data_IF_075696298162
#
_entry.id   IF_075696298162
#
_cell.length_a   1.000
_cell.length_b   1.000
_cell.length_c   1.000
_cell.angle_alpha   90.00
_cell.angle_beta   90.00
_cell.angle_gamma   90.00
#
_symmetry.space_group_name_H-M   'P 1'
#
loop_
_entity.id
_entity.type
_entity.pdbx_description
1 polymer ?
#
# COMPACT_ATOMS: atom_id res chain seq x y z
N UNK A 1 -10.68 6.89 -18.71
CA UNK A 1 -10.27 6.72 -17.68
C UNK A 1 -11.18 5.85 -17.06
N UNK A 2 -10.67 4.46 -16.24
CA UNK A 2 -12.06 3.73 -15.79
C UNK A 2 -13.12 4.49 -14.74
N UNK A 3 -13.91 3.57 -14.32
CA UNK A 3 -14.92 3.84 -12.96
C UNK A 3 -14.03 3.14 -11.88
N UNK A 4 -13.01 2.33 -12.04
CA UNK A 4 -12.28 1.75 -11.09
C UNK A 4 -11.92 2.64 -10.04
N UNK A 5 -11.18 3.64 -11.08
CA UNK A 5 -10.42 4.54 -10.04
C UNK A 5 -11.13 5.93 -10.50
N UNK A 6 -11.15 6.56 -8.96
CA UNK A 6 -11.64 7.82 -9.03
C UNK A 6 -10.39 8.84 -8.52
N UNK A 7 -10.33 9.98 -9.94
CA UNK A 7 -9.15 10.84 -9.61
C UNK A 7 -9.84 11.97 -9.26
N UNK A 8 -9.42 13.24 -8.14
CA UNK A 8 -10.09 13.94 -7.98
C UNK A 8 -9.04 15.93 -7.75
N UNK A 9 -8.88 16.48 -7.45
CA UNK A 9 -8.87 17.35 -6.43
C UNK A 9 -9.20 18.14 -5.59
N UNK A 10 -9.15 18.09 -4.42
CA UNK A 10 -9.08 18.20 -3.38
C UNK A 10 -8.53 19.92 -2.63
N UNK A 11 -8.76 20.59 -3.04
CA UNK A 11 -7.87 21.90 -2.02
C UNK A 11 -6.92 21.75 -2.98
N UNK A 12 -5.45 21.54 -2.60
CA UNK A 12 -4.52 21.42 -2.75
C UNK A 12 -3.50 20.19 -2.95
N UNK A 13 -4.28 19.13 -2.57
CA UNK A 13 -4.16 17.55 -2.94
C UNK A 13 -4.71 17.10 -3.68
N UNK A 14 -4.50 16.17 -4.76
CA UNK A 14 -4.76 15.31 -5.98
C UNK A 14 -5.43 13.77 -5.36
N UNK A 15 -5.98 12.98 -5.26
CA UNK A 15 -6.49 12.11 -4.70
C UNK A 15 -6.52 10.41 -5.62
N UNK A 16 -6.08 9.68 -5.33
CA UNK A 16 -6.47 8.58 -6.13
C UNK A 16 -7.07 7.42 -5.45
N UNK A 17 -8.61 7.47 -5.69
CA UNK A 17 -9.44 6.53 -4.95
C UNK A 17 -9.79 4.93 -5.55
N UNK A 18 -9.61 4.60 -4.92
CA UNK A 18 -9.71 2.69 -5.91
C UNK A 18 -11.29 2.54 -5.36
N UNK A 19 -11.80 2.41 -6.25
CA UNK A 19 -12.82 2.16 -6.96
C UNK A 19 -13.71 0.80 -7.10
N UNK A 20 -12.89 0.09 -6.70
CA UNK A 20 -13.58 -1.89 -6.81
C UNK A 20 -14.17 -2.57 -5.99
N UNK A 21 -15.01 -2.02 -4.84
CA UNK A 21 -15.08 -2.82 -3.53
C UNK A 21 -15.76 -4.31 -3.45
N UNK A 22 -16.74 -4.53 -4.37
CA UNK A 22 -16.41 -5.80 -4.36
C UNK A 22 -15.42 -6.75 -4.93
N UNK A 23 -14.37 -6.30 -5.09
CA UNK A 23 -12.94 -7.33 -5.83
C UNK A 23 -11.64 -6.65 -4.25
N UNK A 24 -12.39 -6.11 -3.11
CA UNK A 24 -11.31 -5.45 -2.26
C UNK A 24 -10.10 -4.72 -2.75
N UNK A 25 -10.66 -3.32 -3.79
CA UNK A 25 -9.62 -2.43 -4.70
C UNK A 25 -9.13 -3.68 -5.47
N UNK A 26 -8.81 -5.01 -5.50
CA UNK A 26 -7.86 -5.39 -6.69
C UNK A 26 -7.42 -5.12 -7.85
N UNK A 27 -6.13 -4.46 -8.18
CA UNK A 27 -5.77 -3.98 -9.82
C UNK A 27 -6.29 -3.87 -10.88
N UNK A 28 -6.46 -3.84 -11.33
CA UNK A 28 -6.17 -3.70 -13.22
C UNK A 28 -5.47 -2.78 -13.63
N UNK A 29 -4.85 -3.72 -15.18
CA UNK A 29 -4.45 -2.93 -15.67
C UNK A 29 -4.86 -1.18 -16.09
N UNK A 30 -6.02 -1.44 -16.40
CA UNK A 30 -6.30 0.20 -16.51
C UNK A 30 -6.56 1.02 -15.74
N UNK A 31 -6.82 0.67 -14.14
CA UNK A 31 -6.64 1.45 -13.04
C UNK A 31 -5.16 1.91 -12.97
N UNK A 32 -3.87 0.85 -12.92
CA UNK A 32 -2.96 1.31 -12.81
C UNK A 32 -2.87 2.38 -14.20
N UNK A 33 -2.80 2.17 -15.36
CA UNK A 33 -2.58 3.16 -16.46
C UNK A 33 -3.32 4.35 -15.91
N UNK A 34 -4.31 4.61 -15.96
CA UNK A 34 -5.06 5.21 -15.28
C UNK A 34 -4.47 6.31 -13.77
N UNK A 35 -3.72 5.90 -13.20
CA UNK A 35 -3.25 6.19 -11.88
C UNK A 35 -1.55 6.85 -12.43
N UNK A 36 -0.93 6.46 -13.79
CA UNK A 36 0.04 6.73 -13.93
C UNK A 36 0.04 8.32 -14.61
N UNK A 37 -1.26 7.94 -15.37
CA UNK A 37 -1.71 9.42 -16.46
C UNK A 37 -1.73 10.31 -14.76
N UNK A 38 -2.63 10.13 -14.49
CA UNK A 38 -3.02 10.82 -13.09
C UNK A 38 -1.84 11.43 -12.40
N UNK A 39 -0.59 10.95 -12.17
CA UNK A 39 0.27 10.84 -11.54
C UNK A 39 1.17 11.71 -11.99
N UNK A 40 1.69 11.29 -13.51
CA UNK A 40 2.35 12.84 -14.31
C UNK A 40 1.58 13.76 -14.58
N UNK A 41 0.30 13.99 -14.69
CA UNK A 41 -0.17 15.02 -15.06
C UNK A 41 -0.01 16.19 -13.89
N UNK A 42 -0.31 15.14 -12.84
CA UNK A 42 -0.13 16.28 -10.81
C UNK A 42 0.98 16.80 -10.72
N UNK A 43 2.37 15.42 -11.28
CA UNK A 43 3.06 16.77 -10.87
C UNK A 43 3.84 17.46 -11.24
N UNK A 44 2.85 17.95 -12.88
CA UNK A 44 3.41 19.12 -13.40
C UNK A 44 2.36 20.03 -13.03
N UNK A 45 1.04 19.82 -12.18
CA UNK A 45 0.44 21.08 -11.91
C UNK A 45 0.67 21.38 -10.71
N UNK A 46 1.34 22.78 -10.49
CA UNK A 46 1.68 23.61 -9.78
C UNK A 46 0.29 24.05 -8.41
N UNK A 47 -0.32 23.60 -8.89
CA UNK A 47 -1.38 23.44 -8.06
C UNK A 47 -1.77 22.44 -7.17
N UNK A 48 -1.40 21.54 -7.17
CA UNK A 48 -1.09 20.66 -6.72
C UNK A 48 -0.08 20.38 -5.75
N UNK A 49 -0.09 20.01 -4.71
CA UNK A 49 0.91 20.28 -3.74
C UNK A 49 1.05 19.16 -2.86
N UNK A 50 0.27 17.85 -2.69
CA UNK A 50 0.09 16.53 -2.49
C UNK A 50 -0.53 15.36 -3.34
N UNK A 51 -0.53 14.35 -2.87
CA UNK A 51 -1.19 13.21 -3.39
C UNK A 51 -1.56 12.32 -2.24
N UNK A 52 -2.84 11.63 -2.35
CA UNK A 52 -3.67 11.04 -1.62
C UNK A 52 -4.07 9.56 -2.07
N UNK A 53 -3.68 8.73 -1.46
CA UNK A 53 -3.98 7.12 -2.29
C UNK A 53 -5.32 6.69 -1.12
N UNK A 54 -6.13 6.47 -0.68
CA UNK A 54 -7.27 5.65 -0.54
C UNK A 54 -8.27 4.96 -1.37
N UNK A 55 -9.47 4.45 -0.76
CA UNK A 55 -10.61 3.77 -1.18
C UNK A 55 -11.98 4.38 -1.06
N UNK A 56 -12.96 3.81 -2.30
CA UNK A 56 -14.20 4.76 -2.27
C UNK A 56 -14.99 3.92 -0.80
N UNK A 57 -14.74 2.70 -0.89
CA UNK A 57 -15.93 2.26 0.26
C UNK A 57 -15.35 0.54 0.65
N UNK A 58 -16.08 0.01 1.15
CA UNK A 58 -15.46 -1.55 1.71
C UNK A 58 -14.90 -1.32 3.12
N UNK A 59 -14.08 -2.74 2.87
CA UNK A 59 -13.30 -3.11 4.27
C UNK A 59 -11.51 -3.42 3.65
N UNK A 60 -11.40 -3.09 2.34
CA UNK A 60 -10.04 -3.04 1.79
C UNK A 60 -9.49 -1.89 1.68
N UNK A 61 -8.25 -1.43 1.65
CA UNK A 61 -7.51 -1.00 1.00
C UNK A 61 -7.28 -1.01 -0.54
N UNK A 62 -6.49 -2.25 -0.46
CA UNK A 62 -6.23 -3.15 -1.87
C UNK A 62 -5.68 -4.35 -2.03
N UNK A 63 -6.12 -5.50 -2.18
CA UNK A 63 -5.92 -6.80 -1.79
C UNK A 63 -5.05 -7.15 -3.21
N UNK A 64 -4.42 -5.94 -4.10
CA UNK A 64 -3.25 -7.19 -4.89
C UNK A 64 -3.96 -6.57 -5.95
N UNK A 65 -3.00 -7.49 -7.02
CA UNK A 65 -3.53 -7.28 -8.54
C UNK A 65 -4.73 -8.23 -8.96
N UNK A 66 -5.74 -8.48 -10.08
CA UNK A 66 -6.40 -9.17 -10.16
C UNK A 66 -6.08 -10.63 -10.49
N UNK A 67 -6.21 -11.56 -9.39
CA UNK A 67 -5.62 -12.90 -9.82
C UNK A 67 -6.34 -14.01 -10.41
N UNK A 68 -7.84 -13.77 -10.66
CA UNK A 68 -8.51 -14.05 -11.41
C UNK A 68 -7.59 -13.79 -13.28
N UNK A 69 -7.36 -12.77 -13.39
CA UNK A 69 -7.27 -12.21 -14.84
C UNK A 69 -5.84 -12.87 -14.91
N UNK A 70 -4.85 -12.63 -13.81
CA UNK A 70 -3.88 -13.04 -14.14
C UNK A 70 -3.61 -14.83 -13.95
N UNK A 71 -4.45 -15.46 -13.17
CA UNK A 71 -4.79 -16.62 -13.79
C UNK A 71 -5.45 -17.45 -14.84
N UNK A 72 -6.32 -16.65 -15.48
CA UNK A 72 -7.20 -17.02 -17.05
C UNK A 72 -5.61 -16.41 -18.08
N UNK A 73 -5.00 -15.64 -17.65
CA UNK A 73 -3.73 -15.15 -19.00
C UNK A 73 -2.74 -16.16 -18.58
N UNK A 74 -2.60 -16.87 -17.47
CA UNK A 74 -1.44 -17.40 -17.58
C UNK A 74 -1.49 -18.79 -17.88
N UNK A 75 -2.54 -19.13 -17.86
CA UNK A 75 -3.28 -20.70 -18.67
C UNK A 75 -2.96 -20.18 -20.11
N UNK A 76 -3.12 -19.21 -20.59
CA UNK A 76 -3.03 -19.06 -22.05
C UNK A 76 -1.88 -18.92 -22.27
N UNK A 77 -1.84 -17.37 -22.95
CA UNK A 77 -0.53 -17.17 -23.66
C UNK A 77 -0.16 -16.07 -22.75
N UNK A 78 -0.23 -15.68 -21.97
CA UNK A 78 0.29 -14.94 -20.31
C UNK A 78 0.43 -13.56 -20.91
N UNK A 79 0.01 -12.91 -22.04
CA UNK A 79 -0.07 -11.43 -22.27
C UNK A 79 -0.51 -10.39 -21.61
N UNK A 80 -1.65 -10.65 -21.20
CA UNK A 80 -2.35 -9.67 -20.53
C UNK A 80 -2.03 -9.59 -18.41
N UNK A 81 -1.06 -10.61 -18.40
CA UNK A 81 -0.27 -10.74 -16.95
C UNK A 81 0.64 -10.31 -16.87
N UNK A 82 1.49 -10.18 -18.68
CA UNK A 82 2.49 -9.21 -18.75
C UNK A 82 2.25 -8.11 -18.43
N UNK A 83 1.62 -7.58 -19.19
CA UNK A 83 1.06 -5.99 -19.56
C UNK A 83 0.71 -5.89 -18.16
N UNK A 84 0.03 -6.11 -17.79
CA UNK A 84 -0.27 -5.58 -15.94
C UNK A 84 0.65 -5.44 -15.14
N UNK A 85 1.82 -6.71 -15.06
CA UNK A 85 2.89 -6.65 -14.06
C UNK A 85 3.81 -5.71 -14.64
N UNK A 86 4.10 -5.57 -16.10
CA UNK A 86 4.51 -4.28 -16.71
C UNK A 86 4.29 -2.77 -16.03
N UNK A 87 3.03 -2.61 -16.30
CA UNK A 87 2.15 -1.35 -15.95
C UNK A 87 2.40 -0.86 -14.14
N UNK A 88 2.13 -2.18 -13.93
CA UNK A 88 2.09 -2.13 -12.30
C UNK A 88 3.30 -1.54 -12.05
N UNK A 89 4.38 -2.06 -11.92
CA UNK A 89 5.91 -2.19 -11.65
C UNK A 89 5.94 -0.91 -12.34
N UNK A 90 5.61 -0.12 -13.34
CA UNK A 90 5.89 1.68 -13.45
C UNK A 90 5.11 2.04 -12.51
N UNK A 91 3.84 1.96 -12.28
CA UNK A 91 3.36 2.52 -11.37
C UNK A 91 3.98 2.40 -9.78
N UNK A 92 4.32 1.65 -8.89
CA UNK A 92 5.19 1.24 -8.27
C UNK A 92 6.62 2.45 -8.12
N UNK A 93 7.44 2.26 -9.54
CA UNK A 93 8.32 2.74 -10.20
C UNK A 93 8.08 4.79 -9.37
N UNK A 94 7.17 4.99 -10.15
CA UNK A 94 6.91 6.14 -9.96
C UNK A 94 6.33 6.92 -8.81
N UNK A 95 5.40 6.16 -8.00
CA UNK A 95 4.99 6.34 -6.63
C UNK A 95 6.77 6.53 -5.61
N UNK A 96 7.50 5.34 -6.08
CA UNK A 96 8.62 5.76 -5.25
C UNK A 96 9.33 6.97 -5.42
N UNK A 97 9.71 6.94 -6.73
CA UNK A 97 10.56 8.14 -7.39
C UNK A 97 9.73 9.62 -7.11
N UNK A 98 8.61 9.50 -6.49
CA UNK A 98 7.61 10.93 -6.49
C UNK A 98 7.76 12.33 -6.15
N UNK A 99 8.30 13.22 -6.60
CA UNK A 99 8.52 14.86 -6.15
C UNK A 99 7.77 15.35 -5.28
N UNK A 100 6.43 15.06 -4.99
CA UNK A 100 5.49 15.84 -4.23
C UNK A 100 4.97 14.82 -3.04
N UNK A 101 4.64 15.23 -1.53
CA UNK A 101 4.39 14.46 -0.66
C UNK A 101 3.43 13.57 -1.04
N UNK A 102 3.26 12.01 -0.74
CA UNK A 102 2.13 11.07 -1.10
C UNK A 102 2.22 10.61 0.27
N UNK A 103 0.42 10.34 0.32
CA UNK A 103 0.00 9.68 2.25
C UNK A 103 -0.74 8.23 1.27
N UNK A 104 -0.58 7.31 1.78
CA UNK A 104 -0.93 6.50 1.80
C UNK A 104 -2.04 5.98 3.25
N UNK A 105 -3.65 5.74 2.82
CA UNK A 105 -4.30 5.33 4.07
C UNK A 105 -4.61 3.78 3.87
N UNK A 106 -4.14 3.20 4.54
CA UNK A 106 -4.10 2.02 4.23
C UNK A 106 -5.11 1.19 5.51
N UNK A 107 -6.60 1.52 5.39
CA UNK A 107 -7.60 1.78 6.24
C UNK A 107 -8.30 0.22 5.60
N UNK A 108 -7.74 -0.78 6.00
CA UNK A 108 -8.62 -2.40 5.85
C UNK A 108 -7.69 -3.28 5.44
N UNK A 109 -7.93 -3.81 4.12
CA UNK A 109 -6.90 -5.06 3.65
C UNK A 109 -5.40 -4.46 2.44
N UNK A 110 -4.31 -4.65 2.75
CA UNK A 110 -2.93 -3.72 2.34
C UNK A 110 -2.54 -4.91 1.80
N UNK A 111 -1.97 -5.67 0.61
CA UNK A 111 -1.81 -6.64 0.32
C UNK A 111 -1.58 -6.24 -1.29
N UNK A 112 -0.21 -7.35 -1.43
CA UNK A 112 0.25 -7.57 -2.63
C UNK A 112 0.35 -6.31 -3.28
N UNK A 113 0.08 -5.48 -4.33
CA UNK A 113 -0.46 -4.74 -5.32
C UNK A 113 -1.00 -3.39 -4.17
N UNK A 114 -1.60 -3.76 -3.02
CA UNK A 114 -2.14 -2.75 -2.25
C UNK A 114 -0.88 -2.20 -1.49
N UNK A 115 -0.09 -3.14 -0.91
CA UNK A 115 1.69 -2.51 -0.79
C UNK A 115 2.42 -1.79 -1.33
N UNK A 116 2.22 -2.42 -2.80
CA UNK A 116 3.25 -1.83 -3.84
C UNK A 116 2.47 -0.11 -3.76
N UNK A 117 1.45 -0.16 -3.47
CA UNK A 117 0.73 1.27 -4.01
C UNK A 117 1.13 2.27 -2.91
N UNK A 118 1.34 1.54 -1.22
CA UNK A 118 1.22 1.98 -0.19
C UNK A 118 2.68 2.42 0.13
N UNK A 119 3.49 1.32 0.41
CA UNK A 119 5.34 1.81 1.01
C UNK A 119 5.48 2.38 0.53
N UNK A 120 5.74 2.63 -1.18
CA UNK A 120 6.44 4.03 -1.79
C UNK A 120 6.16 5.13 -0.88
N UNK A 121 4.72 5.34 -0.50
CA UNK A 121 4.36 6.76 -0.01
C UNK A 121 5.47 7.18 1.06
N UNK A 122 5.51 8.47 0.81
CA UNK A 122 6.36 9.15 2.17
C UNK A 122 5.78 8.64 3.62
N UNK A 123 3.75 8.98 3.84
CA UNK A 123 3.27 9.22 4.91
C UNK A 123 2.11 7.36 4.43
N UNK A 124 2.56 6.72 5.40
CA UNK A 124 2.04 5.70 5.36
C UNK A 124 0.61 5.78 6.86
N UNK A 125 -0.29 5.41 6.45
CA UNK A 125 -1.71 5.72 7.76
C UNK A 125 -1.81 4.71 7.76
N UNK A 126 -2.05 3.35 9.45
CA UNK A 126 -2.84 3.00 9.55
C UNK A 126 -3.64 2.74 10.27
N UNK A 127 -4.46 1.79 10.40
CA UNK A 127 -5.91 2.23 11.18
C UNK A 127 -5.86 0.70 11.97
N UNK A 128 -6.99 0.40 12.98
CA UNK A 128 -7.80 -0.55 13.43
C UNK A 128 -7.74 -1.99 12.51
N UNK A 129 -8.22 -1.25 11.70
CA UNK A 129 -9.02 -2.15 10.48
C UNK A 129 -8.02 -2.73 9.34
N UNK A 130 -6.42 -1.85 9.92
CA UNK A 130 -5.34 -2.28 8.64
C UNK A 130 -5.46 -3.91 8.44
N UNK A 131 -5.17 -4.72 8.05
CA UNK A 131 -4.58 -5.88 7.63
C UNK A 131 -3.52 -6.24 6.57
N UNK A 132 -2.31 -6.15 6.68
CA UNK A 132 -1.18 -5.82 6.19
C UNK A 132 -0.84 -7.76 5.56
N UNK A 133 -0.36 -8.05 4.41
CA UNK A 133 0.52 -9.09 3.81
C UNK A 133 1.12 -9.12 3.02
N UNK A 134 2.52 -9.94 2.94
CA UNK A 134 2.54 -10.13 1.52
C UNK A 134 2.36 -11.47 0.82
N UNK A 135 1.20 -12.07 0.58
CA UNK A 135 1.04 -13.76 0.48
C UNK A 135 1.27 -14.01 -0.54
N UNK A 136 2.30 -13.97 -1.59
CA UNK A 136 2.44 -14.50 -2.86
C UNK A 136 2.86 -15.92 -2.96
N UNK A 137 3.78 -16.27 -2.24
CA UNK A 137 4.01 -17.43 -1.89
C UNK A 137 2.87 -18.30 -1.66
N UNK A 138 2.09 -18.06 -1.07
CA UNK A 138 0.68 -18.92 -1.40
C UNK A 138 0.19 -19.43 -2.74
N UNK A 139 0.52 -18.53 -3.31
CA UNK A 139 0.14 -18.46 -5.37
C UNK A 139 1.22 -19.38 -5.74
N UNK A 140 2.78 -19.59 -5.00
CA UNK A 140 3.46 -19.67 -5.80
C UNK A 140 4.33 -18.57 -6.97
N UNK A 141 3.90 -17.28 -6.39
CA UNK A 141 4.90 -15.70 -6.79
C UNK A 141 5.65 -16.00 -5.38
N UNK A 142 6.55 -14.78 -5.56
CA UNK A 142 7.63 -13.81 -4.97
C UNK A 142 6.54 -12.47 -4.62
N UNK A 143 7.49 -12.27 -3.03
CA UNK A 143 6.78 -10.91 -2.89
C UNK A 143 7.31 -9.94 -4.15
N UNK A 144 6.75 -9.49 -4.69
CA UNK A 144 7.15 -8.03 -5.53
C UNK A 144 6.94 -6.82 -5.36
N UNK A 145 6.37 -6.12 -6.10
CA UNK A 145 6.15 -4.63 -6.12
C UNK A 145 7.04 -3.88 -5.48
N UNK A 146 8.56 -4.08 -4.93
CA UNK A 146 9.05 -3.90 -4.06
C UNK A 146 9.12 -4.62 -2.88
N UNK A 147 8.74 -5.04 -2.52
CA UNK A 147 8.59 -5.69 -1.41
C UNK A 147 10.09 -6.34 -0.65
N UNK A 148 10.68 -7.22 -1.85
CA UNK A 148 12.40 -7.32 -1.72
C UNK A 148 13.17 -6.07 -1.01
N UNK A 149 12.80 -4.95 -1.38
CA UNK A 149 13.33 -3.50 -0.65
C UNK A 149 13.17 -3.52 0.71
N UNK A 150 11.91 -3.60 0.75
CA UNK A 150 10.59 -3.14 2.00
C UNK A 150 11.43 -4.50 3.50
N UNK A 151 10.73 -5.49 3.04
CA UNK A 151 11.16 -6.10 3.49
C UNK A 151 12.45 -6.69 4.04
N UNK A 152 13.42 -6.82 3.20
CA UNK A 152 14.60 -7.03 3.54
C UNK A 152 15.40 -5.99 4.64
N UNK A 153 14.68 -5.01 5.13
CA UNK A 153 14.80 -3.45 6.11
C UNK A 153 14.44 -3.69 7.31
N UNK A 154 13.55 -4.63 7.43
CA UNK A 154 12.45 -4.68 8.80
C UNK A 154 13.84 -5.34 9.84
N UNK A 155 12.98 -4.86 10.85
CA UNK A 155 14.12 -5.45 11.91
C UNK A 155 14.44 -7.16 12.35
N UNK A 156 15.13 -7.34 12.77
CA UNK A 156 15.93 -9.07 12.93
C UNK A 156 15.00 -9.88 11.69
N UNK A 157 15.15 -10.64 11.63
CA UNK A 157 14.33 -11.65 10.29
C UNK A 157 12.51 -11.49 9.91
N UNK A 158 12.09 -10.55 10.42
CA UNK A 158 10.83 -10.08 10.58
C UNK A 158 10.43 -10.21 8.82
N UNK A 159 11.14 -9.31 8.20
CA UNK A 159 11.40 -9.65 6.45
C UNK A 159 11.00 -11.07 6.14
N UNK A 160 11.95 -12.19 6.38
CA UNK A 160 11.87 -12.96 5.95
C UNK A 160 10.83 -14.21 6.14
N UNK A 161 10.34 -13.69 7.53
CA UNK A 161 8.91 -14.45 8.01
C UNK A 161 7.99 -13.98 6.97
N UNK A 162 7.59 -12.83 6.83
CA UNK A 162 6.58 -12.20 6.35
C UNK A 162 6.64 -12.54 4.87
N UNK A 163 7.76 -12.64 4.67
CA UNK A 163 8.35 -12.91 2.76
C UNK A 163 8.01 -14.45 2.52
N UNK A 164 8.09 -15.39 3.43
CA UNK A 164 7.86 -16.98 3.30
C UNK A 164 6.89 -17.34 3.76
N UNK A 165 6.10 -16.62 4.48
CA UNK A 165 4.92 -17.44 5.20
C UNK A 165 3.18 -16.79 4.52
N UNK A 166 3.55 -15.20 4.01
CA UNK A 166 2.54 -14.75 3.86
C UNK A 166 1.74 -14.44 5.16
N UNK A 167 2.16 -14.17 5.95
CA UNK A 167 1.96 -14.04 7.77
C UNK A 167 0.93 -12.89 7.17
N UNK A 168 -0.10 -12.65 8.16
CA UNK A 168 -1.10 -11.40 8.35
C UNK A 168 -0.72 -10.40 9.15
N UNK A 169 -0.33 -9.31 9.02
CA UNK A 169 -0.23 -8.57 10.47
C UNK A 169 -1.09 -7.37 10.53
N UNK A 170 -1.48 -6.90 11.99
CA UNK A 170 -2.13 -5.84 11.71
C UNK A 170 -1.91 -3.70 12.25
N UNK A 171 -2.31 -2.82 12.31
CA UNK A 171 -2.03 -1.97 11.95
C UNK A 171 -0.78 -1.40 12.82
N UNK A 172 -1.38 -1.79 13.80
CA UNK A 172 0.09 -1.93 15.37
C UNK A 172 1.38 -2.76 15.27
N UNK A 173 1.19 -3.98 14.50
CA UNK A 173 1.95 -4.22 13.74
C UNK A 173 2.93 -4.13 12.92
N UNK A 174 2.33 -3.18 12.06
CA UNK A 174 2.75 -2.47 10.63
C UNK A 174 3.94 -1.24 11.44
N UNK A 175 3.27 -0.66 12.41
CA UNK A 175 3.39 1.00 13.33
C UNK A 175 5.16 0.34 13.66
N UNK A 176 5.03 -1.04 14.46
CA UNK A 176 6.30 -1.53 15.34
C UNK A 176 7.18 -1.78 13.98
N UNK A 177 6.83 -2.34 13.07
CA UNK A 177 8.14 -2.68 12.14
C UNK A 177 8.42 -1.77 11.08
N UNK A 178 7.65 -0.52 11.46
CA UNK A 178 7.85 0.81 10.59
C UNK A 178 7.31 0.60 8.64
N UNK A 179 6.44 -0.33 9.11
CA UNK A 179 5.77 -0.30 7.51
C UNK A 179 4.39 0.36 7.28
N UNK A 180 3.87 0.77 8.65
CA UNK A 180 3.48 2.57 9.10
C UNK A 180 4.10 3.74 9.47
N UNK A 181 3.60 4.54 9.19
CA UNK A 181 4.42 5.78 9.83
C UNK A 181 3.60 6.49 11.02
N UNK A 182 1.96 6.34 10.78
CA UNK A 182 1.67 6.71 11.23
C UNK A 182 0.24 5.87 12.08
N UNK A 183 -0.29 5.66 13.09
CA UNK A 183 -1.45 5.36 13.62
C UNK A 183 -2.45 6.15 13.87
N UNK A 184 -4.13 5.91 13.37
CA UNK A 184 -4.85 6.81 13.52
C UNK A 184 -6.22 5.78 13.60
N UNK A 185 -7.21 6.51 14.04
CA UNK A 185 -8.80 6.07 13.86
C UNK A 185 -9.02 5.76 12.99
N UNK A 186 -9.57 5.06 12.32
CA UNK A 186 -10.39 5.20 11.48
C UNK A 186 -11.31 6.31 10.66
N UNK A 187 -12.76 6.69 11.81
CA UNK A 187 -13.13 7.85 12.15
C UNK A 187 -13.11 9.03 12.01
N UNK A 188 -11.52 9.16 12.36
CA UNK A 188 -10.59 10.65 12.03
C UNK A 188 -10.33 10.81 10.46
N UNK A 189 -9.92 9.69 9.43
CA UNK A 189 -9.50 9.97 8.76
C UNK A 189 -9.86 11.09 7.49
N UNK A 190 -11.58 11.48 6.95
CA UNK A 190 -12.31 12.15 6.20
C UNK A 190 -11.61 13.55 6.81
N UNK A 191 -11.68 13.82 7.99
CA UNK A 191 -11.41 15.38 8.66
C UNK A 191 -9.85 15.66 8.17
N UNK A 192 -8.88 14.28 8.59
CA UNK A 192 -7.49 14.19 8.09
C UNK A 192 -7.32 14.73 6.76
N UNK A 193 -7.65 14.10 6.10
CA UNK A 193 -7.64 14.18 4.57
C UNK A 193 -7.75 15.60 3.86
N UNK A 194 -9.11 16.15 4.19
CA UNK A 194 -9.57 17.56 4.18
C UNK A 194 -8.55 18.87 4.79
N UNK A 195 -7.75 18.31 6.21
CA UNK A 195 -6.96 19.49 6.66
C UNK A 195 -5.88 19.14 5.92
N UNK A 196 -5.18 18.01 5.43
CA UNK A 196 -4.79 17.92 4.17
C UNK A 196 -4.58 18.45 2.75
N UNK A 197 -5.59 18.43 2.40
CA UNK A 197 -6.25 19.24 0.92
C UNK A 197 -6.32 20.66 1.72
N UNK A 198 -6.52 20.98 2.56
CA UNK A 198 -6.54 22.18 2.96
C UNK A 198 -5.25 23.26 2.97
N UNK A 199 -3.99 22.07 3.50
CA UNK A 199 -2.62 22.86 4.00
C UNK A 199 -1.35 21.99 4.25
N UNK A 200 -1.29 21.14 2.48
CA UNK A 200 -0.06 20.17 2.45
C UNK A 200 1.01 20.48 2.93
N UNK A 201 1.61 21.58 3.36
CA UNK A 201 2.64 21.70 4.04
C UNK A 201 2.85 21.37 5.04
N UNK A 202 1.79 21.09 5.82
CA UNK A 202 1.89 20.52 7.44
C UNK A 202 1.54 19.34 7.22
N UNK A 203 1.33 18.66 6.58
CA UNK A 203 1.05 16.98 6.82
C UNK A 203 1.66 16.40 7.54
N UNK A 204 2.98 16.77 8.19
CA UNK A 204 3.46 15.94 9.43
C UNK A 204 2.91 16.60 10.88
N UNK A 205 2.22 17.53 10.74
CA UNK A 205 1.74 17.89 11.96
C UNK A 205 0.36 17.52 12.40
N UNK A 206 -0.11 17.55 11.02
CA UNK A 206 -1.59 16.90 10.71
C UNK A 206 -1.93 15.47 11.11
N UNK A 207 -0.99 15.19 10.60
CA UNK A 207 -0.97 12.89 11.40
C UNK A 207 -0.19 13.36 12.64
N UNK A 208 0.84 13.84 12.91
CA UNK A 208 0.87 13.47 14.07
C UNK A 208 -0.05 14.10 15.44
N UNK A 209 -0.78 15.06 15.39
CA UNK A 209 -2.06 15.31 16.11
C UNK A 209 -2.98 14.65 16.12
N UNK A 210 -3.28 14.02 14.89
CA UNK A 210 -4.27 13.07 14.75
C UNK A 210 -3.91 11.39 14.84
N UNK A 211 -2.96 11.19 15.56
CA UNK A 211 -2.34 10.06 15.92
C UNK A 211 -2.37 9.51 17.34
N UNK A 212 -2.99 8.51 17.73
CA UNK A 212 -3.08 7.73 18.57
C UNK A 212 -2.19 6.93 19.32
N UNK A 213 -1.62 6.05 20.19
CA UNK A 213 -0.84 5.10 20.49
C UNK A 213 -1.40 3.77 20.10
N UNK A 214 -1.11 3.17 18.97
CA UNK A 214 -1.14 1.96 19.06
C UNK A 214 -1.53 0.69 19.65
N UNK A 215 -2.27 -0.21 19.55
CA UNK A 215 -2.48 -1.07 20.49
C UNK A 215 -0.69 -2.02 20.95
N UNK A 216 -0.98 -3.11 21.44
CA UNK A 216 0.00 -3.32 21.73
C UNK A 216 0.41 -4.87 20.56
N UNK A 217 1.74 -4.46 19.85
CA UNK A 217 1.92 -5.35 18.60
C UNK A 217 2.49 -6.42 18.80
N UNK A 218 1.59 -7.87 18.77
CA UNK A 218 1.79 -8.98 19.27
C UNK A 218 3.08 -9.55 18.70
N UNK A 219 3.13 -8.88 17.62
CA UNK A 219 4.85 -9.82 16.34
C UNK A 219 6.20 -9.15 17.48
N UNK A 220 6.09 -8.00 18.13
CA UNK A 220 7.15 -7.85 18.84
C UNK A 220 7.51 -9.27 20.14
N UNK A 221 6.76 -9.81 20.85
CA UNK A 221 6.87 -10.43 22.14
C UNK A 221 7.24 -12.38 21.49
N UNK A 222 6.94 -11.88 19.77
CA UNK A 222 8.05 -13.54 18.74
C UNK A 222 9.02 -13.09 18.24
N UNK A 223 9.50 -12.12 18.39
CA UNK A 223 10.83 -11.29 17.79
C UNK A 223 11.83 -12.07 17.71
N UNK A 224 12.06 -12.74 19.31
CA UNK A 224 13.60 -13.72 19.12
C UNK A 224 13.33 -15.17 18.64
N UNK A 225 12.05 -15.80 18.64
CA UNK A 225 11.56 -16.31 18.12
C UNK A 225 11.24 -16.80 16.58
N UNK A 226 11.32 -15.48 15.71
CA UNK A 226 11.01 -15.16 14.51
C UNK A 226 12.55 -15.51 14.32
N UNK A 227 13.60 -14.10 14.99
CA UNK A 227 15.04 -14.81 14.53
C UNK A 227 15.66 -15.73 14.77
N UNK A 228 15.44 -16.56 15.60
CA UNK A 228 15.83 -17.88 15.52
C UNK A 228 15.58 -19.09 14.17
N UNK A 229 14.06 -18.90 14.17
CA UNK A 229 13.83 -19.84 13.07
C UNK A 229 13.80 -19.60 11.64
N UNK A 230 14.00 -17.83 11.28
CA UNK A 230 14.36 -17.39 9.88
C UNK A 230 15.97 -17.26 10.18
N UNK A 231 16.92 -17.82 11.03
CA UNK A 231 18.40 -17.19 10.94
C UNK A 231 19.14 -17.37 9.58
N UNK A 232 18.70 -18.69 9.00
CA UNK A 232 19.24 -19.22 7.68
C UNK A 232 19.20 -18.42 6.92
N UNK A 233 20.01 -18.26 6.47
CA UNK A 233 20.20 -17.68 4.46
C UNK A 233 20.21 -18.58 3.20
N UNK A 234 20.03 -19.61 4.24
CA UNK A 234 19.44 -20.96 3.04
C UNK A 234 18.21 -21.83 3.44
N UNK A 235 17.52 -21.79 2.52
CA UNK A 235 15.85 -22.33 2.75
C UNK A 235 15.77 -24.09 2.00
N UNK A 236 17.12 -24.93 2.16
CA UNK A 236 17.22 -26.08 1.65
C UNK A 236 16.13 -27.11 2.71
#
# INVERSE_FOLDING_TARGET
MTDQLITQIDGKAARLRLNRPKALHALTTAMCEDAIISLLAWREDLAVEAVLIDHAEGRGFCAGGDIRMLAESGASDGVQAREFFHTEYRLNHLLFTYAKPTVAFMDGITMGGGVGLSLPCQYRVATEHTRFAMPETGIGLFPDVGGGWYLSRLPGRSGQFLALTGARIDGAECMALGLATHYLPSEALDDVKADIAADPHNIPAILDDASIAPPEARILGNMDRIDTLFASDRYE
#
